data_IF_194835904941
#
_entry.id   IF_194835904941
#
_cell.length_a   1.000
_cell.length_b   1.000
_cell.length_c   1.000
_cell.angle_alpha   90.00
_cell.angle_beta   90.00
_cell.angle_gamma   90.00
#
_symmetry.space_group_name_H-M   'P 1'
#
loop_
_entity.id
_entity.type
_entity.pdbx_description
1 polymer ?
#
# COMPACT_ATOMS: atom_id res chain seq x y z
N UNK A 1 16.86 -62.53 57.01
CA UNK A 1 17.82 -62.83 57.34
C UNK A 1 19.10 -61.99 57.44
N UNK A 2 19.20 -61.44 59.04
CA UNK A 2 20.12 -60.69 59.16
C UNK A 2 20.82 -59.26 58.63
N UNK A 3 20.16 -58.08 58.71
CA UNK A 3 21.28 -57.50 59.92
C UNK A 3 22.37 -56.37 58.61
N UNK A 4 22.79 -55.00 58.93
CA UNK A 4 22.75 -53.84 59.75
C UNK A 4 23.22 -53.15 59.33
N UNK A 5 22.93 -51.84 59.49
CA UNK A 5 24.34 -50.78 59.90
C UNK A 5 25.60 -50.32 58.96
N UNK A 6 26.30 -49.28 59.04
CA UNK A 6 25.78 -48.25 59.00
C UNK A 6 27.01 -46.72 58.88
N UNK A 7 26.67 -45.37 58.23
CA UNK A 7 27.66 -44.61 58.25
C UNK A 7 28.99 -44.18 57.34
N UNK A 8 29.14 -42.86 57.22
CA UNK A 8 29.74 -42.24 57.00
C UNK A 8 31.19 -41.49 56.26
N UNK A 9 30.63 -41.34 54.73
CA UNK A 9 30.79 -39.88 55.03
C UNK A 9 32.51 -39.43 55.15
N UNK A 10 32.70 -38.91 54.22
CA UNK A 10 33.75 -37.66 53.59
C UNK A 10 34.03 -37.46 51.95
N UNK A 11 33.97 -36.02 51.80
CA UNK A 11 33.59 -35.79 50.07
C UNK A 11 34.57 -35.82 49.33
N UNK A 12 34.16 -35.88 48.11
CA UNK A 12 34.60 -35.40 46.71
C UNK A 12 34.45 -34.05 46.12
N UNK A 13 35.76 -33.46 46.47
CA UNK A 13 35.76 -31.74 45.34
C UNK A 13 36.04 -32.64 43.85
N UNK A 14 34.96 -32.24 42.63
CA UNK A 14 35.22 -32.53 41.46
C UNK A 14 35.14 -31.05 41.02
N UNK A 15 35.93 -31.16 39.71
CA UNK A 15 36.98 -29.92 39.22
C UNK A 15 36.00 -28.50 38.38
N UNK A 16 36.77 -27.54 38.63
CA UNK A 16 36.22 -26.61 37.69
C UNK A 16 35.71 -26.45 36.75
N UNK A 17 34.26 -26.37 36.15
CA UNK A 17 33.29 -26.44 35.00
C UNK A 17 33.63 -25.12 34.22
N UNK A 18 34.42 -25.09 33.13
CA UNK A 18 34.31 -23.38 32.36
C UNK A 18 32.72 -23.21 32.07
N UNK A 19 32.72 -22.97 32.09
CA UNK A 19 30.81 -21.78 32.11
C UNK A 19 31.45 -20.94 30.69
N UNK A 20 31.39 -21.78 29.77
CA UNK A 20 31.00 -21.38 28.87
C UNK A 20 29.62 -20.61 27.92
N UNK A 21 29.84 -19.32 28.14
CA UNK A 21 28.80 -18.06 27.85
C UNK A 21 27.86 -18.21 26.93
N UNK A 22 26.49 -18.50 27.26
CA UNK A 22 25.78 -18.89 26.21
C UNK A 22 25.16 -17.38 26.06
N UNK A 23 25.81 -16.53 25.46
CA UNK A 23 25.55 -15.79 24.47
C UNK A 23 24.89 -15.85 22.79
N UNK A 24 23.93 -15.71 22.81
CA UNK A 24 23.31 -15.51 20.89
C UNK A 24 22.42 -16.67 20.91
N UNK A 25 21.09 -16.38 21.32
CA UNK A 25 19.96 -16.56 21.08
C UNK A 25 18.37 -15.27 21.93
N UNK A 26 18.90 -14.46 21.94
CA UNK A 26 17.94 -13.15 22.33
C UNK A 26 16.90 -14.03 21.23
N UNK A 27 16.08 -14.87 21.27
CA UNK A 27 15.22 -15.00 20.20
C UNK A 27 14.34 -14.05 19.40
N UNK A 28 14.28 -13.81 18.94
CA UNK A 28 13.48 -13.42 17.77
C UNK A 28 11.81 -13.12 18.12
N UNK A 29 11.78 -14.52 18.71
CA UNK A 29 10.16 -15.32 19.02
C UNK A 29 9.99 -14.57 20.44
N UNK A 30 11.06 -13.61 21.16
CA UNK A 30 11.11 -12.91 22.47
C UNK A 30 10.21 -11.45 22.14
N UNK A 31 11.37 -10.98 20.74
CA UNK A 31 10.50 -9.90 20.33
C UNK A 31 9.15 -9.55 19.79
N UNK A 32 9.42 -10.55 19.03
CA UNK A 32 7.43 -10.57 18.76
C UNK A 32 6.62 -10.84 19.73
N UNK A 33 6.85 -11.33 20.85
CA UNK A 33 6.17 -11.89 21.75
C UNK A 33 6.03 -10.36 22.63
N UNK A 34 6.92 -9.67 22.69
CA UNK A 34 6.94 -8.42 23.35
C UNK A 34 6.51 -7.62 22.57
N UNK A 35 6.54 -7.59 21.19
CA UNK A 35 5.67 -6.40 20.46
C UNK A 35 4.29 -6.99 20.53
N UNK A 36 4.25 -8.58 20.42
CA UNK A 36 2.42 -8.50 20.80
C UNK A 36 1.74 -8.05 21.66
N UNK A 37 2.54 -8.88 23.38
CA UNK A 37 2.46 -8.45 24.32
C UNK A 37 1.98 -7.07 24.77
N UNK A 38 2.97 -5.75 24.46
CA UNK A 38 2.91 -4.36 24.51
C UNK A 38 1.74 -3.81 23.87
N UNK A 39 1.47 -4.26 22.79
CA UNK A 39 0.57 -3.63 21.69
C UNK A 39 -1.26 -4.91 22.42
N UNK A 40 -1.35 -5.68 22.34
CA UNK A 40 -2.88 -6.83 22.29
C UNK A 40 -2.79 -5.56 24.28
N UNK A 41 -1.98 -5.37 25.05
CA UNK A 41 -2.69 -4.39 25.91
C UNK A 41 -3.32 -3.17 25.53
N UNK A 42 -2.59 -2.72 24.62
CA UNK A 42 -3.65 -1.31 23.73
C UNK A 42 -4.51 -1.68 23.39
N UNK A 43 -5.16 -3.36 23.14
CA UNK A 43 -6.20 -3.47 21.49
C UNK A 43 -7.62 -3.82 22.62
N UNK A 44 -7.89 -3.77 23.94
CA UNK A 44 -8.45 -4.79 24.51
C UNK A 44 -9.88 -4.20 24.80
N UNK A 45 -10.67 -3.56 23.96
CA UNK A 45 -11.78 -2.99 23.56
C UNK A 45 -12.44 -3.73 22.23
N UNK A 46 -13.65 -3.81 21.99
CA UNK A 46 -14.42 -4.62 20.83
C UNK A 46 -14.61 -3.63 19.73
N UNK A 47 -14.57 -1.97 20.17
CA UNK A 47 -14.40 -1.18 19.50
C UNK A 47 -13.56 -0.14 19.43
N UNK A 48 -12.18 -0.23 19.95
CA UNK A 48 -10.61 -0.13 20.01
C UNK A 48 -9.79 -0.17 18.72
N UNK A 49 -10.08 -0.99 17.69
CA UNK A 49 -9.49 -1.26 16.33
C UNK A 49 -9.62 -0.28 15.73
N UNK A 50 -10.30 0.57 15.58
CA UNK A 50 -10.69 2.08 14.98
C UNK A 50 -10.05 3.49 14.88
N UNK A 51 -9.60 3.15 16.77
CA UNK A 51 -9.46 4.49 17.73
C UNK A 51 -7.96 4.67 17.67
N UNK A 52 -7.57 3.27 17.68
CA UNK A 52 -5.91 3.03 17.83
C UNK A 52 -5.30 3.16 16.97
N UNK A 53 -5.82 2.33 15.46
CA UNK A 53 -5.43 2.39 14.31
C UNK A 53 -5.49 3.64 13.82
N UNK A 54 -6.29 4.49 14.31
CA UNK A 54 -6.62 6.16 13.52
C UNK A 54 -5.56 7.15 13.95
N UNK A 55 -5.21 6.52 15.00
CA UNK A 55 -4.71 7.53 16.37
C UNK A 55 -2.83 6.92 16.07
N UNK A 56 -2.44 5.97 15.78
CA UNK A 56 -1.17 5.76 14.89
C UNK A 56 -1.10 5.71 13.59
N UNK A 57 -2.33 5.71 12.64
CA UNK A 57 -1.87 6.23 11.65
C UNK A 57 -1.73 7.88 11.21
N UNK A 58 -2.72 8.78 12.56
CA UNK A 58 -2.14 9.76 12.86
C UNK A 58 -1.17 10.52 13.30
N UNK A 59 -0.64 10.20 14.80
CA UNK A 59 0.73 10.36 14.78
C UNK A 59 2.02 9.75 14.20
N UNK A 60 1.64 8.80 13.48
CA UNK A 60 3.33 8.31 12.20
C UNK A 60 3.26 9.31 11.22
N UNK A 61 1.82 9.70 11.18
CA UNK A 61 1.62 10.89 9.96
C UNK A 61 2.34 12.21 10.39
N UNK A 62 1.61 12.42 11.45
CA UNK A 62 2.39 13.92 12.05
C UNK A 62 4.18 14.00 12.33
N UNK A 63 4.62 12.46 12.60
CA UNK A 63 5.92 12.61 13.09
C UNK A 63 6.33 12.27 11.49
N UNK A 64 5.89 11.87 10.32
CA UNK A 64 6.60 11.61 9.20
C UNK A 64 6.63 13.40 8.50
N UNK A 65 6.04 13.80 8.89
CA UNK A 65 5.58 15.28 8.08
C UNK A 65 6.71 16.11 9.08
N UNK A 66 7.06 16.03 10.78
CA UNK A 66 7.54 16.96 11.62
C UNK A 66 9.40 16.74 11.26
N UNK A 67 9.32 15.37 11.05
CA UNK A 67 10.95 14.90 10.50
C UNK A 67 11.12 15.22 9.12
N UNK A 68 10.31 15.29 8.14
CA UNK A 68 10.77 15.67 7.09
C UNK A 68 10.37 16.59 6.26
N UNK A 69 9.92 17.77 7.36
CA UNK A 69 9.92 19.46 6.50
C UNK A 69 11.00 20.24 7.02
N UNK A 70 11.81 19.50 7.68
CA UNK A 70 13.60 20.71 8.13
C UNK A 70 14.41 19.45 7.92
N UNK A 71 14.12 18.29 7.21
CA UNK A 71 15.49 17.75 6.76
C UNK A 71 15.72 16.91 5.11
N UNK A 72 14.30 17.16 4.74
CA UNK A 72 14.46 16.29 3.20
C UNK A 72 14.31 17.14 1.75
N UNK A 73 15.55 17.64 1.25
CA UNK A 73 15.40 19.18 0.31
C UNK A 73 16.36 17.71 -0.87
N UNK A 74 15.41 17.45 -1.77
CA UNK A 74 14.56 17.96 -2.75
C UNK A 74 13.25 17.28 -2.26
N UNK A 75 12.43 18.07 -2.52
CA UNK A 75 10.79 17.48 -2.48
C UNK A 75 10.08 16.75 -2.61
N UNK A 76 10.38 15.64 -4.20
CA UNK A 76 10.46 14.47 -4.27
C UNK A 76 11.05 13.73 -3.33
N UNK A 77 12.06 13.71 -3.19
CA UNK A 77 12.72 12.60 -1.46
C UNK A 77 11.25 12.71 -0.44
N UNK A 78 10.85 14.01 -0.22
CA UNK A 78 9.91 14.44 0.87
C UNK A 78 8.79 13.46 0.69
N UNK A 79 8.00 14.02 -0.94
CA UNK A 79 6.99 13.04 -0.90
C UNK A 79 7.07 11.45 -1.25
N UNK A 80 8.06 11.06 -1.68
CA UNK A 80 8.50 9.64 -1.38
C UNK A 80 8.63 8.81 0.06
N UNK A 81 9.08 9.96 1.29
CA UNK A 81 9.38 9.20 2.59
C UNK A 81 7.95 9.57 2.92
N UNK A 82 6.92 10.64 2.56
CA UNK A 82 5.66 10.16 2.86
C UNK A 82 4.99 8.91 2.64
N UNK A 83 5.15 9.04 1.20
CA UNK A 83 4.59 7.82 0.65
C UNK A 83 5.05 6.50 1.48
N UNK A 84 5.88 6.28 1.33
CA UNK A 84 6.83 4.84 2.56
C UNK A 84 5.97 4.68 3.83
N UNK A 85 5.57 6.20 4.46
CA UNK A 85 5.11 5.70 5.48
C UNK A 85 4.10 5.59 5.80
N UNK A 86 3.14 6.27 5.14
CA UNK A 86 1.85 5.79 5.25
C UNK A 86 1.59 4.41 4.32
N UNK A 87 2.04 4.53 3.73
CA UNK A 87 1.80 2.83 3.08
C UNK A 87 2.74 1.67 4.27
N UNK A 88 3.47 1.94 4.62
CA UNK A 88 4.28 1.02 5.95
C UNK A 88 2.88 0.84 7.02
N UNK A 89 2.61 2.34 7.47
CA UNK A 89 1.36 2.39 8.13
C UNK A 89 0.06 1.33 8.00
N UNK A 90 0.04 1.82 6.94
CA UNK A 90 -1.33 0.83 6.72
C UNK A 90 -1.07 -0.49 6.48
N UNK A 91 -0.24 -1.32 5.90
CA UNK A 91 0.79 -2.45 6.03
C UNK A 91 0.47 -3.08 7.64
N UNK A 92 1.26 -2.43 8.45
CA UNK A 92 1.02 -2.80 9.82
C UNK A 92 -0.23 -2.90 10.45
N UNK A 93 -1.17 -1.92 10.51
CA UNK A 93 -2.55 -1.99 10.28
C UNK A 93 -3.05 -3.00 10.07
N UNK A 94 -3.48 -3.68 8.74
CA UNK A 94 -3.36 -4.75 8.22
C UNK A 94 -3.14 -5.88 8.58
N UNK A 95 -2.26 -6.25 8.89
CA UNK A 95 -1.03 -7.21 9.61
C UNK A 95 -1.80 -7.45 11.26
N UNK A 96 -1.78 -6.60 12.15
CA UNK A 96 -1.88 -6.25 13.19
C UNK A 96 -3.74 -7.02 13.43
N UNK A 97 -4.46 -6.49 12.42
CA UNK A 97 -5.78 -6.70 12.07
C UNK A 97 -6.07 -7.95 11.61
N UNK A 98 -5.18 -8.49 10.95
CA UNK A 98 -5.24 -9.72 10.09
C UNK A 98 -5.08 -11.19 11.39
N UNK A 99 -4.32 -10.74 12.88
CA UNK A 99 -4.02 -11.84 14.22
C UNK A 99 -3.03 -12.61 13.07
N UNK A 100 -1.97 -12.68 12.71
CA UNK A 100 -1.39 -13.86 12.28
C UNK A 100 -0.54 -15.15 13.26
N UNK A 101 -1.36 -16.68 13.07
CA UNK A 101 -1.59 -17.67 13.68
C UNK A 101 -0.09 -18.14 13.85
N UNK A 102 0.99 -17.39 14.34
CA UNK A 102 2.27 -18.00 14.35
C UNK A 102 3.67 -17.90 13.23
N UNK A 103 2.86 -17.73 11.94
CA UNK A 103 3.78 -17.77 11.35
C UNK A 103 4.81 -16.16 10.66
N UNK A 104 5.48 -16.29 11.47
CA UNK A 104 6.96 -14.70 11.44
C UNK A 104 6.92 -15.08 10.17
N UNK A 105 7.56 -15.95 9.31
CA UNK A 105 8.25 -15.98 8.29
C UNK A 105 7.27 -15.29 7.27
N UNK A 106 6.27 -15.78 7.04
CA UNK A 106 5.06 -15.15 6.40
C UNK A 106 4.82 -13.95 6.75
N UNK A 107 4.92 -13.69 7.78
CA UNK A 107 4.98 -12.01 8.59
C UNK A 107 5.44 -11.30 8.01
N UNK A 108 6.91 -11.44 8.02
CA UNK A 108 8.34 -10.81 7.10
C UNK A 108 7.96 -10.64 5.57
N UNK A 109 7.33 -11.75 4.78
CA UNK A 109 7.53 -11.82 3.26
C UNK A 109 6.40 -10.88 3.32
N UNK A 110 5.14 -10.88 3.99
CA UNK A 110 3.74 -9.71 3.92
C UNK A 110 4.67 -8.49 4.21
N UNK A 111 5.00 -8.12 5.30
CA UNK A 111 5.75 -6.80 5.60
C UNK A 111 6.91 -5.87 5.01
N UNK A 112 7.76 -7.10 4.17
CA UNK A 112 8.65 -6.61 3.39
C UNK A 112 8.42 -6.88 1.87
N UNK A 113 7.56 -7.67 1.63
CA UNK A 113 7.46 -7.91 -0.65
C UNK A 113 6.35 -7.69 -0.86
N UNK A 114 5.18 -8.34 0.11
CA UNK A 114 3.44 -7.94 -0.67
C UNK A 114 3.32 -6.53 -1.04
N UNK A 115 3.19 -5.96 -2.41
CA UNK A 115 2.98 -5.08 -2.87
C UNK A 115 1.55 -4.74 -2.17
N UNK A 116 0.63 -5.56 -2.16
CA UNK A 116 -0.74 -5.45 -1.52
C UNK A 116 -1.13 -5.22 -0.17
N UNK A 117 -2.27 -4.62 0.38
CA UNK A 117 -2.63 -4.32 1.79
C UNK A 117 -3.81 -5.23 2.37
N UNK A 118 -3.84 -6.63 1.63
CA UNK A 118 -5.04 -7.78 1.70
C UNK A 118 -4.18 -8.81 3.30
N UNK A 119 -3.77 -8.46 4.23
CA UNK A 119 -3.09 -9.11 5.25
C UNK A 119 -3.93 -10.56 5.88
N UNK A 120 -5.35 -10.21 5.60
CA UNK A 120 -6.07 -11.80 6.43
C UNK A 120 -5.69 -12.71 4.60
N UNK A 121 -6.21 -12.41 3.50
CA UNK A 121 -6.08 -13.19 3.00
C UNK A 121 -4.58 -13.60 2.35
N UNK A 122 -3.41 -12.97 2.49
CA UNK A 122 -2.10 -13.19 2.39
C UNK A 122 -1.68 -14.05 3.24
N UNK A 123 -2.01 -13.94 4.64
CA UNK A 123 -1.30 -14.91 6.27
C UNK A 123 -1.94 -15.86 6.10
N UNK A 124 -3.71 -16.18 5.56
CA UNK A 124 -4.03 -17.30 5.61
C UNK A 124 -3.89 -18.36 5.14
N UNK A 125 -3.74 -19.47 5.90
CA UNK A 125 -2.94 -21.02 5.05
C UNK A 125 -4.31 -21.56 4.18
N UNK A 126 -5.57 -20.89 4.24
CA UNK A 126 -6.57 -21.49 3.77
C UNK A 126 -6.71 -21.01 2.21
N UNK A 127 -5.92 -19.80 1.82
CA UNK A 127 -6.03 -18.54 0.24
C UNK A 127 -5.18 -19.65 -0.25
N UNK A 128 -6.23 -19.65 -1.53
CA UNK A 128 -5.84 -20.49 -2.34
C UNK A 128 -4.76 -19.49 -3.47
N UNK A 129 -3.48 -19.87 -3.65
CA UNK A 129 -2.79 -19.65 -4.63
C UNK A 129 -3.10 -19.83 -6.05
N UNK A 130 -3.04 -18.57 -7.06
CA UNK A 130 -3.41 -18.87 -8.51
C UNK A 130 -2.13 -18.39 -9.07
N UNK A 131 -1.47 -19.57 -9.76
CA UNK A 131 -0.34 -19.64 -10.76
C UNK A 131 0.17 -18.47 -11.44
N UNK A 132 0.80 -17.93 -12.02
CA UNK A 132 1.25 -16.40 -13.09
C UNK A 132 1.34 -17.17 -13.92
N UNK A 133 0.20 -17.39 -15.19
CA UNK A 133 0.61 -17.10 -16.23
C UNK A 133 1.47 -17.13 -17.36
N UNK A 134 2.02 -17.24 -18.44
CA UNK A 134 3.01 -16.40 -18.98
C UNK A 134 2.82 -15.53 -19.81
N UNK A 135 1.86 -15.18 -20.14
CA UNK A 135 1.31 -13.41 -20.18
C UNK A 135 1.25 -12.12 -19.59
N UNK A 136 1.21 -12.51 -18.24
CA UNK A 136 1.16 -11.91 -16.99
C UNK A 136 2.71 -11.41 -16.86
N UNK A 137 3.57 -12.56 -16.92
CA UNK A 137 5.18 -12.24 -16.84
C UNK A 137 5.31 -11.33 -18.05
N UNK A 138 5.19 -11.56 -19.40
CA UNK A 138 5.52 -10.75 -20.44
C UNK A 138 4.72 -9.19 -20.64
N UNK A 139 3.58 -9.47 -20.35
CA UNK A 139 2.77 -8.07 -19.92
C UNK A 139 3.34 -6.74 -18.69
N UNK A 140 3.58 -7.71 -17.82
CA UNK A 140 4.24 -6.75 -16.60
C UNK A 140 5.38 -6.32 -17.03
N UNK A 141 6.54 -7.30 -17.79
CA UNK A 141 7.42 -6.88 -18.22
C UNK A 141 8.12 -5.53 -19.49
N UNK A 142 6.64 -5.57 -20.19
CA UNK A 142 6.68 -4.74 -21.17
C UNK A 142 5.88 -3.65 -20.45
N UNK A 143 5.02 -3.52 -19.24
CA UNK A 143 5.23 -2.36 -19.06
C UNK A 143 6.47 -1.70 -18.41
N UNK A 144 7.04 -2.52 -17.82
CA UNK A 144 8.73 -2.38 -16.67
C UNK A 144 9.15 -1.41 -17.61
N UNK A 145 9.46 -2.53 -19.07
CA UNK A 145 10.90 -1.98 -20.02
C UNK A 145 10.28 -0.75 -20.87
N UNK A 146 9.18 -0.16 -20.81
CA UNK A 146 7.99 0.98 -21.69
C UNK A 146 8.03 1.77 -20.76
N UNK A 147 7.83 2.32 -19.25
CA UNK A 147 8.37 2.69 -18.51
C UNK A 147 9.86 3.24 -18.13
N UNK A 148 10.87 2.44 -18.43
CA UNK A 148 12.12 2.38 -18.01
C UNK A 148 12.46 4.02 -19.34
N UNK A 149 12.12 3.29 -20.75
CA UNK A 149 12.36 3.42 -21.72
C UNK A 149 12.03 5.17 -21.87
N UNK A 150 10.78 5.69 -21.36
CA UNK A 150 10.21 6.76 -21.54
C UNK A 150 10.71 7.50 -20.60
N UNK A 151 11.36 7.51 -19.10
CA UNK A 151 12.04 7.84 -18.32
C UNK A 151 13.35 8.14 -18.46
N UNK A 152 13.90 7.41 -19.37
CA UNK A 152 15.57 7.39 -19.32
C UNK A 152 16.09 7.96 -20.86
N UNK A 153 15.04 7.62 -21.85
CA UNK A 153 15.12 7.84 -23.07
C UNK A 153 14.49 9.26 -23.69
N UNK A 154 13.00 8.78 -23.60
CA UNK A 154 12.03 10.23 -24.46
C UNK A 154 11.92 11.43 -23.38
N UNK A 155 11.90 11.60 -22.10
CA UNK A 155 12.11 11.99 -21.13
C UNK A 155 13.49 13.18 -21.23
N UNK A 156 14.55 12.60 -21.49
CA UNK A 156 15.76 13.81 -21.46
C UNK A 156 15.83 14.34 -23.20
N UNK A 157 14.92 13.61 -23.49
CA UNK A 157 15.19 14.33 -25.25
C UNK A 157 14.01 15.07 -25.89
N UNK A 158 13.14 15.34 -24.96
CA UNK A 158 11.75 16.72 -25.09
C UNK A 158 12.32 17.42 -24.03
N UNK A 159 13.07 17.17 -22.74
CA UNK A 159 13.20 18.19 -21.61
C UNK A 159 13.28 19.62 -22.12
N UNK A 160 14.51 19.75 -23.20
CA UNK A 160 15.00 20.88 -23.58
C UNK A 160 13.57 22.04 -23.97
N UNK A 161 12.50 21.42 -24.34
CA UNK A 161 11.74 22.13 -25.22
C UNK A 161 10.32 22.38 -24.45
N UNK A 162 9.90 21.36 -24.06
CA UNK A 162 8.27 21.38 -23.63
C UNK A 162 8.64 20.80 -21.93
N UNK A 163 8.21 21.42 -21.09
CA UNK A 163 8.00 21.41 -19.66
C UNK A 163 6.87 20.57 -19.44
N UNK A 164 6.18 20.73 -19.46
CA UNK A 164 4.61 20.24 -19.06
C UNK A 164 4.70 18.51 -20.06
N UNK A 165 4.94 18.93 -21.66
CA UNK A 165 5.24 17.01 -21.88
C UNK A 165 5.94 16.60 -21.10
N UNK A 166 7.19 16.85 -20.36
CA UNK A 166 8.14 16.68 -20.17
C UNK A 166 7.58 15.52 -18.69
N UNK A 167 6.64 16.58 -18.10
CA UNK A 167 6.35 16.25 -16.91
C UNK A 167 5.31 14.73 -17.06
N UNK A 168 4.24 15.21 -18.29
CA UNK A 168 3.36 14.00 -18.66
C UNK A 168 4.18 12.47 -18.53
N UNK A 169 4.80 13.11 -19.81
CA UNK A 169 5.65 11.77 -20.21
C UNK A 169 6.46 10.99 -18.48
N UNK A 170 6.91 11.84 -18.40
CA UNK A 170 7.83 11.17 -17.18
C UNK A 170 6.93 10.26 -16.27
N UNK A 171 6.20 11.05 -15.99
CA UNK A 171 5.21 10.33 -14.45
C UNK A 171 4.21 9.00 -15.26
N UNK A 172 3.88 9.24 -16.66
CA UNK A 172 3.33 7.96 -17.18
C UNK A 172 4.54 6.94 -17.08
N UNK A 173 5.30 7.44 -17.29
CA UNK A 173 6.67 6.33 -17.25
C UNK A 173 6.72 6.13 -15.98
N UNK A 174 6.74 6.77 -14.63
CA UNK A 174 6.87 6.39 -13.50
C UNK A 174 5.59 5.11 -12.89
N UNK A 175 4.63 5.69 -13.36
CA UNK A 175 3.65 4.85 -13.56
C UNK A 175 4.06 3.72 -13.61
N UNK A 176 3.95 3.74 -15.02
CA UNK A 176 4.28 1.97 -15.94
C UNK A 176 5.62 1.51 -14.76
N UNK A 177 6.71 1.96 -14.44
CA UNK A 177 7.74 1.27 -13.63
C UNK A 177 7.01 0.72 -12.65
N UNK A 178 6.52 1.76 -11.78
CA UNK A 178 6.23 0.76 -10.23
C UNK A 178 5.14 0.02 -10.44
N UNK A 179 3.58 0.60 -11.12
CA UNK A 179 2.57 -0.30 -10.33
C UNK A 179 2.23 -1.13 -11.69
N UNK A 180 2.58 -1.13 -12.87
CA UNK A 180 2.25 -2.04 -14.10
C UNK A 180 3.49 -2.96 -13.86
N UNK A 181 4.54 -2.57 -13.48
CA UNK A 181 5.73 -3.17 -13.83
C UNK A 181 6.09 -3.96 -12.36
N UNK A 182 7.06 -3.12 -11.75
CA UNK A 182 7.69 -3.65 -10.60
C UNK A 182 6.71 -4.03 -9.38
N UNK A 183 6.01 -3.97 -8.96
CA UNK A 183 4.79 -4.02 -8.25
C UNK A 183 4.21 -5.01 -8.69
N UNK A 184 3.72 -5.18 -10.20
CA UNK A 184 2.98 -6.79 -10.70
C UNK A 184 4.29 -7.75 -10.55
N UNK A 185 5.54 -7.64 -11.31
CA UNK A 185 6.54 -8.55 -11.15
C UNK A 185 6.38 -9.53 -10.01
N UNK A 186 6.46 -8.39 -8.83
CA UNK A 186 7.58 -8.59 -7.47
C UNK A 186 5.52 -9.86 -6.96
N UNK A 187 4.67 -9.28 -6.86
CA UNK A 187 3.33 -10.02 -7.04
C UNK A 187 3.43 -11.35 -7.75
N UNK A 188 3.40 -10.91 -9.14
CA UNK A 188 4.05 -12.56 -9.53
C UNK A 188 5.18 -13.43 -9.21
N UNK A 189 5.91 -12.97 -9.18
CA UNK A 189 7.15 -13.55 -7.91
C UNK A 189 6.98 -14.48 -6.90
N UNK A 190 5.86 -13.13 -6.04
CA UNK A 190 4.81 -14.08 -5.03
C UNK A 190 4.18 -15.34 -5.01
N UNK A 191 3.45 -15.13 -6.11
CA UNK A 191 2.74 -15.90 -6.28
C UNK A 191 3.10 -17.62 -6.70
N UNK A 192 4.36 -17.12 -7.68
CA UNK A 192 5.21 -17.90 -8.08
C UNK A 192 6.00 -19.51 -6.95
N UNK A 193 6.13 -18.24 -5.97
CA UNK A 193 6.55 -19.10 -4.81
C UNK A 193 5.47 -19.25 -3.65
N UNK A 194 4.34 -19.58 -4.15
CA UNK A 194 3.32 -19.88 -3.23
C UNK A 194 2.70 -19.25 -2.28
N UNK A 195 2.89 -18.31 -2.33
CA UNK A 195 2.26 -17.13 -1.71
C UNK A 195 1.00 -16.44 -2.11
N UNK A 196 0.05 -16.00 -1.53
CA UNK A 196 -1.62 -15.63 -1.62
C UNK A 196 -1.50 -14.18 -2.15
N UNK A 197 -0.52 -13.80 -3.42
CA UNK A 197 -0.39 -12.23 -3.63
C UNK A 197 -1.04 -12.24 -4.43
N UNK A 198 -2.07 -10.53 -5.10
CA UNK A 198 -2.61 -9.96 -6.03
C UNK A 198 -2.05 -9.17 -6.69
N UNK A 199 -2.50 -9.30 -7.74
CA UNK A 199 -1.75 -7.84 -8.73
C UNK A 199 -2.67 -6.65 -8.21
N UNK A 200 -1.32 -5.51 -8.30
CA UNK A 200 -2.11 -4.08 -7.72
C UNK A 200 -3.39 -3.70 -8.36
N UNK A 201 -2.99 -4.34 -9.69
CA UNK A 201 -3.74 -3.42 -11.51
C UNK A 201 -4.30 -4.54 -12.08
N UNK A 202 -5.57 -5.02 -11.75
CA UNK A 202 -6.36 -5.82 -12.65
C UNK A 202 -6.89 -5.78 -13.75
N UNK A 203 -6.05 -5.24 -14.62
CA UNK A 203 -6.27 -4.59 -16.06
C UNK A 203 -7.77 -3.38 -16.27
N UNK A 204 -7.02 -2.38 -15.17
CA UNK A 204 -8.50 -1.12 -15.38
C UNK A 204 -8.48 -0.65 -16.13
N UNK A 205 -8.23 -0.93 -17.28
CA UNK A 205 -8.61 -0.17 -19.05
C UNK A 205 -9.36 -1.44 -19.75
N UNK A 206 -10.12 -2.17 -19.25
CA UNK A 206 -11.03 -2.65 -19.08
C UNK A 206 -12.19 -2.60 -18.75
N UNK A 207 -12.37 -1.59 -18.07
CA UNK A 207 -13.54 -1.44 -16.69
C UNK A 207 -14.63 -0.23 -17.87
N UNK A 208 -15.94 -1.04 -17.66
CA UNK A 208 -17.23 -0.35 -18.23
C UNK A 208 -17.86 0.11 -17.36
N UNK A 209 -17.32 0.50 -15.83
CA UNK A 209 -18.03 1.43 -15.14
C UNK A 209 -17.02 2.13 -14.17
N UNK A 210 -17.54 3.32 -13.50
CA UNK A 210 -16.69 3.67 -12.97
C UNK A 210 -16.05 2.89 -11.48
N UNK A 211 -16.94 2.27 -11.12
CA UNK A 211 -16.60 1.74 -9.61
C UNK A 211 -16.12 0.08 -10.26
N UNK A 212 -16.41 0.09 -11.35
CA UNK A 212 -14.97 -0.78 -11.70
C UNK A 212 -13.92 -1.02 -11.84
N UNK A 213 -13.72 0.40 -12.90
CA UNK A 213 -12.46 1.00 -12.56
C UNK A 213 -11.44 1.11 -11.13
N UNK A 214 -12.41 1.77 -10.56
CA UNK A 214 -11.87 1.21 -8.75
C UNK A 214 -11.74 0.20 -8.26
N UNK A 215 -12.58 -0.72 -8.89
CA UNK A 215 -12.16 -1.96 -8.12
C UNK A 215 -11.06 -2.90 -8.68
N UNK A 216 -10.50 -2.51 -10.21
CA UNK A 216 -9.49 -2.91 -10.68
C UNK A 216 -7.89 -2.06 -10.23
N UNK A 217 -8.20 -0.50 -10.21
CA UNK A 217 -6.75 0.24 -9.87
C UNK A 217 -6.37 0.18 -8.30
N UNK A 218 -5.50 0.10 -7.99
CA UNK A 218 -4.86 -0.09 -6.57
C UNK A 218 -6.01 -1.33 -5.53
N UNK A 219 -5.62 -2.52 -5.94
CA UNK A 219 -6.24 -3.77 -5.39
C UNK A 219 -5.82 -3.31 -3.88
N UNK A 220 -4.88 -3.03 -3.45
CA UNK A 220 -4.33 -3.18 -2.39
C UNK A 220 -4.85 -1.70 -1.56
N UNK A 221 -5.13 -0.35 -2.11
CA UNK A 221 -5.63 0.59 -1.46
C UNK A 221 -7.02 0.23 -1.54
N UNK A 222 -7.60 -0.48 -2.30
CA UNK A 222 -9.04 -0.59 -2.24
C UNK A 222 -9.87 -1.81 -0.91
N UNK A 223 -8.67 -2.99 -1.13
CA UNK A 223 -8.68 -3.98 0.68
C UNK A 223 -8.95 -2.70 1.18
N UNK A 224 -8.06 -2.12 1.87
CA UNK A 224 -7.82 -1.39 2.60
C UNK A 224 -9.25 -0.19 3.25
N UNK A 225 -9.24 0.48 2.07
CA UNK A 225 -10.28 1.18 2.31
C UNK A 225 -11.77 0.62 2.27
N UNK A 226 -11.95 -0.70 2.26
CA UNK A 226 -13.00 -1.49 1.88
C UNK A 226 -13.16 -1.73 3.63
N UNK A 227 -12.01 -2.81 3.81
CA UNK A 227 -12.06 -3.19 5.31
C UNK A 227 -12.71 -2.27 6.04
N UNK A 228 -11.85 -0.86 6.33
CA UNK A 228 -11.40 -0.16 7.53
C UNK A 228 -12.33 1.27 7.26
N UNK A 229 -12.86 1.42 6.16
CA UNK A 229 -14.35 2.74 6.03
C UNK A 229 -15.22 2.31 5.64
N UNK A 230 -15.38 1.28 4.14
CA UNK A 230 -16.63 1.31 3.43
C UNK A 230 -17.55 0.52 4.52
N UNK A 231 -17.05 -0.62 4.55
CA UNK A 231 -18.01 -2.22 5.40
C UNK A 231 -18.10 -1.72 6.83
N UNK A 232 -17.73 -0.95 7.84
CA UNK A 232 -17.90 -0.23 9.11
C UNK A 232 -19.17 0.81 8.60
N UNK A 233 -19.46 1.22 7.53
CA UNK A 233 -20.61 2.32 7.66
C UNK A 233 -21.32 1.62 6.50
N UNK A 234 -21.49 0.37 5.59
CA UNK A 234 -22.60 -0.75 5.07
C UNK A 234 -22.75 -1.36 5.98
N UNK A 235 -22.47 -2.22 6.94
CA UNK A 235 -23.39 -2.75 7.95
C UNK A 235 -23.87 -1.83 8.97
N UNK A 236 -24.03 -0.71 9.42
CA UNK A 236 -24.72 0.40 9.82
C UNK A 236 -25.70 0.50 8.54
N UNK A 237 -26.09 0.26 7.33
CA UNK A 237 -26.95 0.45 6.33
C UNK A 237 -27.05 1.73 5.39
N UNK A 238 -25.43 2.15 5.86
CA UNK A 238 -25.20 3.43 5.18
C UNK A 238 -24.36 3.35 4.14
N UNK A 239 -24.67 3.00 2.85
CA UNK A 239 -23.90 2.20 1.70
C UNK A 239 -22.99 3.63 0.94
N UNK A 240 -23.95 4.85 0.96
CA UNK A 240 -24.04 6.00 0.23
C UNK A 240 -22.33 6.78 0.97
N UNK A 241 -23.02 6.87 2.29
CA UNK A 241 -22.08 7.46 3.46
C UNK A 241 -20.72 6.68 3.22
N UNK A 242 -20.58 5.24 3.26
CA UNK A 242 -19.20 4.48 3.33
C UNK A 242 -18.76 5.00 1.46
N UNK A 243 -19.35 5.00 0.74
CA UNK A 243 -18.67 5.31 -0.41
C UNK A 243 -18.11 6.37 -0.74
N UNK A 244 -18.91 7.70 -0.25
CA UNK A 244 -18.38 8.91 -0.11
C UNK A 244 -16.83 9.24 1.03
N UNK A 245 -17.54 8.81 2.36
CA UNK A 245 -16.25 8.70 2.87
C UNK A 245 -14.87 7.87 2.28
N UNK A 246 -14.98 7.08 1.55
CA UNK A 246 -13.87 6.05 1.58
C UNK A 246 -13.03 7.07 0.46
N UNK A 247 -13.90 7.70 -0.99
CA UNK A 247 -13.13 8.69 -1.60
C UNK A 247 -12.83 10.10 -0.78
N UNK A 248 -13.71 10.54 0.12
CA UNK A 248 -12.87 11.88 0.63
C UNK A 248 -11.83 11.03 1.29
N UNK A 249 -11.55 10.49 2.17
CA UNK A 249 -9.78 9.79 2.64
C UNK A 249 -9.05 9.31 1.63
N UNK A 250 -9.42 9.16 0.68
CA UNK A 250 -8.16 8.87 -0.93
C UNK A 250 -7.93 10.13 -0.94
N UNK A 251 -8.78 11.13 -1.02
CA UNK A 251 -8.72 12.56 -1.95
C UNK A 251 -7.51 12.83 -0.23
N UNK A 252 -8.08 12.91 0.34
CA UNK A 252 -7.14 13.88 1.75
C UNK A 252 -5.91 12.63 1.86
N UNK A 253 -5.79 11.83 1.33
CA UNK A 253 -4.16 10.54 1.30
C UNK A 253 -3.47 11.40 -0.08
N UNK A 254 -4.11 11.44 -0.73
CA UNK A 254 -3.31 12.16 -2.22
C UNK A 254 -2.87 13.70 -1.84
N UNK A 255 -3.47 14.66 -1.19
CA UNK A 255 -3.48 15.60 -1.02
C UNK A 255 -1.89 15.78 0.09
N UNK A 256 -2.01 14.97 1.06
CA UNK A 256 -1.08 14.48 1.67
C UNK A 256 0.49 14.21 1.05
N UNK A 257 0.10 13.27 0.10
CA UNK A 257 1.52 12.69 -0.54
C UNK A 257 1.87 13.57 -1.58
N UNK A 258 1.31 14.46 -1.86
CA UNK A 258 1.09 14.83 -3.33
C UNK A 258 1.21 16.56 -3.03
N UNK A 259 -0.12 17.05 -2.74
CA UNK A 259 0.05 18.84 -2.61
C UNK A 259 0.96 19.45 -1.29
N UNK A 260 0.94 18.59 -0.49
CA UNK A 260 2.18 19.04 0.22
C UNK A 260 3.55 19.52 0.46
N UNK A 261 3.92 18.19 -0.57
CA UNK A 261 5.66 18.32 -0.90
C UNK A 261 5.37 19.18 -2.29
N UNK A 262 4.45 19.36 -2.83
CA UNK A 262 4.52 20.11 -3.78
C UNK A 262 4.01 21.90 -3.35
N UNK A 263 4.06 22.13 -2.35
CA UNK A 263 3.82 23.05 -1.24
C UNK A 263 2.70 23.95 -2.16
N UNK A 264 1.48 23.29 -2.72
CA UNK A 264 0.66 24.27 -3.51
C UNK A 264 -0.41 22.68 -3.98
N UNK A 265 -1.65 23.52 -5.12
CA UNK A 265 -2.67 22.53 -5.39
C UNK A 265 -3.57 21.62 -3.96
N UNK A 266 -3.93 22.46 -2.78
CA UNK A 266 -4.11 21.83 -1.66
C UNK A 266 -5.95 21.79 -2.07
N UNK A 267 -6.15 20.56 -1.80
CA UNK A 267 -7.66 19.86 -2.52
C UNK A 267 -8.13 19.66 -3.54
N UNK A 268 -7.21 20.15 -4.50
CA UNK A 268 -7.24 19.39 -5.97
C UNK A 268 -7.35 17.75 -6.01
N UNK A 269 -6.07 17.00 -5.69
CA UNK A 269 -6.39 15.46 -5.52
C UNK A 269 -8.39 14.78 -4.58
N UNK A 270 -8.67 15.70 -3.02
CA UNK A 270 -9.43 15.54 -2.87
C UNK A 270 -10.46 15.67 -3.61
N UNK A 271 -10.89 16.92 -4.84
CA UNK A 271 -12.02 17.17 -5.56
C UNK A 271 -12.14 16.29 -6.45
N UNK A 272 -10.98 15.83 -6.93
CA UNK A 272 -10.49 14.97 -7.84
C UNK A 272 -11.69 13.21 -7.80
N UNK A 273 -11.09 12.92 -6.54
CA UNK A 273 -11.87 11.52 -5.78
C UNK A 273 -13.13 12.24 -5.51
N UNK A 274 -13.78 13.46 -5.28
CA UNK A 274 -15.19 12.96 -5.15
C UNK A 274 -16.26 13.45 -6.22
N UNK A 275 -15.63 13.80 -7.31
CA UNK A 275 -15.50 13.82 -8.62
C UNK A 275 -16.20 11.73 -8.84
N UNK A 276 -15.36 11.21 -8.36
CA UNK A 276 -15.27 9.80 -8.91
C UNK A 276 -16.50 9.71 -7.99
N UNK A 277 -16.63 9.76 -6.57
CA UNK A 277 -17.74 9.71 -5.92
C UNK A 277 -19.02 9.69 -6.84
N UNK A 278 -19.42 11.09 -6.98
CA UNK A 278 -20.05 11.56 -7.66
C UNK A 278 -20.96 10.61 -8.68
N UNK A 279 -19.86 10.02 -9.88
CA UNK A 279 -20.08 9.44 -10.69
C UNK A 279 -20.54 8.52 -10.90
N UNK A 280 -19.37 7.67 -9.59
CA UNK A 280 -20.24 6.09 -9.42
C UNK A 280 -21.68 6.16 -8.51
N UNK A 281 -22.42 7.29 -8.03
CA UNK A 281 -23.60 7.70 -7.85
C UNK A 281 -24.42 7.88 -8.78
N UNK A 282 -24.06 8.45 -9.69
CA UNK A 282 -25.03 9.05 -10.84
C UNK A 282 -25.36 7.52 -11.49
N UNK A 283 -23.87 7.06 -12.22
CA UNK A 283 -24.01 5.44 -13.28
C UNK A 283 -25.04 4.26 -12.06
N UNK A 284 -25.28 4.57 -11.06
CA UNK A 284 -26.19 3.63 -9.78
C UNK A 284 -27.46 4.22 -9.71
N UNK A 285 -27.85 5.51 -10.21
CA UNK A 285 -29.49 6.12 -10.25
C UNK A 285 -29.82 5.37 -11.51
N UNK A 286 -31.22 5.68 -11.55
CA UNK A 286 -31.79 5.39 -12.63
C UNK A 286 -31.83 5.93 -13.86
N UNK A 287 -31.13 7.29 -13.81
CA UNK A 287 -30.84 7.40 -15.38
C UNK A 287 -29.56 6.83 -15.80
N UNK A 288 -28.35 6.60 -14.81
CA UNK A 288 -27.54 5.92 -15.16
C UNK A 288 -27.53 4.47 -16.12
N UNK A 289 -28.58 3.53 -15.39
CA UNK A 289 -28.65 2.66 -15.96
C UNK A 289 -29.85 2.30 -16.93
N UNK A 290 -30.67 3.44 -17.05
CA UNK A 290 -30.97 3.43 -18.73
C UNK A 290 -30.25 4.22 -19.52
N UNK A 291 -29.10 4.90 -18.78
CA UNK A 291 -28.09 5.13 -20.15
C UNK A 291 -27.11 4.02 -20.26
N UNK A 292 -27.04 3.27 -19.86
CA UNK A 292 -26.43 2.13 -19.59
C UNK A 292 -24.51 2.39 -19.10
N UNK A 293 -24.74 3.41 -17.84
CA UNK A 293 -23.29 4.08 -17.87
C UNK A 293 -22.38 3.21 -16.95
N UNK A 294 -22.97 1.22 -16.65
CA UNK A 294 -22.01 0.71 -16.00
C UNK A 294 -21.55 -0.65 -17.07
N UNK A 295 -21.91 -0.67 -18.21
CA UNK A 295 -21.58 -2.09 -19.51
C UNK A 295 -21.31 -1.03 -21.06
N UNK A 296 -21.03 -2.55 -21.20
CA UNK A 296 -20.59 -2.31 -22.90
C UNK A 296 -19.87 -0.51 -22.83
N UNK A 297 -19.61 -0.08 -24.16
CA UNK A 297 -18.71 0.51 -24.69
C UNK A 297 -19.19 2.51 -24.48
N UNK A 298 -21.16 2.72 -24.05
CA UNK A 298 -21.29 3.60 -22.95
C UNK A 298 -20.52 3.74 -21.93
N UNK A 299 -21.13 2.59 -21.06
CA UNK A 299 -19.74 2.98 -19.75
C UNK A 299 -18.80 2.96 -19.67
N UNK A 300 -18.26 2.03 -20.78
CA UNK A 300 -16.41 2.42 -20.81
C UNK A 300 -16.42 3.73 -21.11
N UNK A 301 -16.58 4.07 -22.32
CA UNK A 301 -16.26 5.88 -22.51
C UNK A 301 -16.56 6.94 -21.51
N UNK A 302 -17.57 6.27 -20.60
CA UNK A 302 -17.98 7.29 -19.96
C UNK A 302 -16.94 7.35 -18.01
N UNK A 303 -16.67 6.00 -18.34
CA UNK A 303 -15.26 5.96 -17.69
C UNK A 303 -14.80 6.41 -17.25
N UNK A 304 -13.84 6.27 -18.80
CA UNK A 304 -12.58 6.73 -19.31
C UNK A 304 -12.78 8.64 -19.15
N UNK A 305 -13.70 9.23 -19.92
CA UNK A 305 -14.02 10.62 -19.55
C UNK A 305 -13.65 10.52 -17.94
N UNK A 306 -14.64 10.29 -16.89
CA UNK A 306 -14.87 10.47 -16.30
C UNK A 306 -13.54 10.68 -15.05
N UNK A 307 -12.61 9.24 -15.80
CA UNK A 307 -11.34 9.06 -15.14
C UNK A 307 -10.17 10.47 -15.14
N UNK A 308 -10.53 10.38 -17.06
CA UNK A 308 -9.41 11.01 -17.39
C UNK A 308 -9.23 12.58 -17.52
N UNK A 309 -10.55 12.68 -17.87
CA UNK A 309 -10.82 14.24 -17.70
C UNK A 309 -10.43 15.24 -17.06
N UNK A 310 -10.57 15.10 -15.41
CA UNK A 310 -10.04 15.69 -14.43
C UNK A 310 -8.64 15.60 -14.21
N UNK A 311 -7.95 14.10 -14.53
CA UNK A 311 -6.73 14.03 -14.02
C UNK A 311 -5.85 15.35 -13.68
N UNK A 312 -6.05 16.68 -14.15
CA UNK A 312 -5.11 17.16 -14.33
C UNK A 312 -5.56 17.84 -12.50
N UNK A 313 -6.55 17.64 -11.86
CA UNK A 313 -6.87 18.05 -10.70
C UNK A 313 -6.08 16.86 -9.87
N UNK A 314 -5.45 15.82 -9.91
CA UNK A 314 -5.05 14.81 -9.30
C UNK A 314 -3.10 14.67 -9.37
N UNK A 315 -3.13 15.98 -10.42
CA UNK A 315 -1.60 16.01 -11.22
C UNK A 315 -1.80 16.94 -11.28
N UNK A 316 -2.08 18.08 -10.46
CA UNK A 316 -1.95 19.46 -10.54
C UNK A 316 -0.74 19.99 -10.81
N UNK A 317 -0.54 21.68 -11.58
CA UNK A 317 0.75 22.42 -12.01
C UNK A 317 1.62 22.22 -10.93
N UNK A 318 1.54 22.68 -9.48
CA UNK A 318 2.45 22.94 -8.62
C UNK A 318 3.14 21.34 -8.37
N UNK A 319 2.39 20.09 -8.25
CA UNK A 319 3.49 18.99 -8.35
C UNK A 319 4.07 18.38 -9.55
N UNK A 320 3.50 18.92 -10.84
CA UNK A 320 4.61 18.47 -12.07
C UNK A 320 5.54 19.60 -11.58
N UNK A 321 5.33 20.82 -11.72
CA UNK A 321 6.80 21.42 -11.16
C UNK A 321 7.95 21.44 -9.95
N UNK A 322 6.88 21.39 -9.29
CA UNK A 322 7.67 21.58 -7.61
C UNK A 322 8.26 19.82 -7.32
N UNK A 323 8.04 18.86 -7.92
CA UNK A 323 8.29 17.58 -7.48
C UNK A 323 8.64 16.24 -8.40
N UNK A 324 7.76 16.92 -9.85
CA UNK A 324 7.90 15.52 -10.77
C UNK A 324 8.85 16.13 -11.58
N UNK A 325 8.98 17.48 -11.97
CA UNK A 325 10.44 17.57 -12.94
C UNK A 325 12.04 17.51 -12.42
N UNK A 326 11.73 18.49 -11.07
CA UNK A 326 13.25 17.67 -10.22
C UNK A 326 13.73 16.88 -9.95
N UNK A 327 12.46 15.91 -9.71
CA UNK A 327 13.05 14.23 -9.67
C UNK A 327 13.45 13.71 -10.87
N UNK A 328 12.97 13.76 -12.53
CA UNK A 328 12.93 13.61 -13.97
C UNK A 328 14.57 14.66 -14.18
N UNK A 329 14.87 15.20 -13.77
CA UNK A 329 16.16 16.01 -13.57
C UNK A 329 17.21 15.15 -12.46
N UNK A 330 17.19 14.86 -11.83
CA UNK A 330 18.07 14.14 -10.37
C UNK A 330 17.81 12.65 -11.22
N UNK A 331 17.25 11.89 -11.68
CA UNK A 331 17.25 10.68 -12.46
C UNK A 331 17.71 10.25 -13.77
N UNK A 332 17.55 11.33 -14.49
CA UNK A 332 18.05 11.18 -15.97
C UNK A 332 19.67 12.21 -16.06
N UNK A 333 19.74 13.45 -15.45
CA UNK A 333 20.66 14.21 -15.55
C UNK A 333 20.64 15.04 -16.89
N UNK A 334 19.07 15.65 -17.08
CA UNK A 334 18.67 16.70 -18.12
C UNK A 334 18.60 18.10 -17.79
#
# INVERSE_FOLDING_TARGET
>A
MWTAMNKSSRGKVPPAEIQSSSIRSASWRGVYNGMRAAFTGLISTENAPITIAGFAFALITFLAINLSTKLLNPNWVFMWAIAVVVYGTCKVLTWMRAQPAGNWRKSLVYLFFEPGLNAKRFLSDRSKVVLPCRSEWVCASIFFLVGILSVAVIVPAIAIEQRSLTATVGMIGVVLILHFGFLDLLSLTLRSAGFASTSLMNEPWRATGVADFWSRWNTGFRDLSREFIFYPLVRRKQAQLGLWATFLFSGLVHDLVISIPAHGGYGLPTLYFLIQALAISFERSRLGKTLQLNRGWTGWLFTAMTVLLPVSLLVHFPFQENVIIPMLRDLGNF
#
